data_IF_012446220082
#
_entry.id   IF_012446220082
#
_cell.length_a   1.000
_cell.length_b   1.000
_cell.length_c   1.000
_cell.angle_alpha   90.00
_cell.angle_beta   90.00
_cell.angle_gamma   90.00
#
_symmetry.space_group_name_H-M   'P 1'
#
loop_
_entity.id
_entity.type
_entity.pdbx_description
1 polymer ?
#
# COMPACT_ATOMS: atom_id res chain seq x y z
N UNK A 1 49.01 37.38 -14.71
CA UNK A 1 49.01 35.83 -14.89
C UNK A 1 48.02 35.30 -13.19
N UNK A 2 47.25 35.41 -13.44
CA UNK A 2 46.18 35.57 -11.66
C UNK A 2 45.65 33.97 -12.10
N UNK A 3 46.24 33.34 -10.81
CA UNK A 3 45.66 31.76 -9.98
C UNK A 3 44.06 31.95 -9.53
N UNK A 4 43.16 31.13 -9.55
CA UNK A 4 41.98 31.52 -8.78
C UNK A 4 42.34 30.41 -7.73
N UNK A 5 41.15 30.86 -6.66
CA UNK A 5 41.43 30.42 -5.17
C UNK A 5 40.04 29.90 -5.30
N UNK A 6 40.23 28.40 -5.04
CA UNK A 6 38.99 27.43 -4.98
C UNK A 6 39.06 27.12 -3.19
N UNK A 7 37.80 28.17 -2.80
CA UNK A 7 36.98 28.04 -1.82
C UNK A 7 36.40 26.22 -1.14
N UNK A 8 37.05 25.63 -0.66
CA UNK A 8 36.57 23.93 -0.17
C UNK A 8 35.57 24.54 0.80
N UNK A 9 34.52 24.65 0.77
CA UNK A 9 34.07 24.19 2.05
C UNK A 9 33.33 23.28 2.38
N UNK A 10 34.15 22.67 3.28
CA UNK A 10 34.10 21.38 3.96
C UNK A 10 32.61 21.68 4.85
N UNK A 11 31.78 21.21 4.67
CA UNK A 11 30.52 21.12 5.56
C UNK A 11 30.34 20.30 6.52
N UNK A 12 30.52 19.97 8.00
CA UNK A 12 30.83 18.76 9.33
C UNK A 12 29.75 17.60 8.47
N UNK A 13 30.15 16.10 8.40
CA UNK A 13 29.55 15.33 8.24
C UNK A 13 28.29 14.96 9.57
N UNK A 14 27.39 15.00 10.02
CA UNK A 14 26.94 15.06 11.21
C UNK A 14 27.49 13.49 12.04
N UNK A 15 27.78 13.35 13.04
CA UNK A 15 28.01 12.19 13.79
C UNK A 15 26.41 11.18 13.67
N UNK A 16 26.60 10.16 14.05
CA UNK A 16 25.17 9.48 14.17
C UNK A 16 25.68 9.05 15.89
N UNK A 17 24.16 10.30 15.97
CA UNK A 17 24.04 9.74 17.33
C UNK A 17 22.92 8.40 17.45
N UNK A 18 23.72 7.68 18.00
CA UNK A 18 22.73 6.54 18.83
C UNK A 18 21.79 6.96 19.58
N UNK A 19 20.52 6.81 18.91
CA UNK A 19 19.02 6.80 19.27
C UNK A 19 18.70 5.44 19.80
N UNK A 20 19.29 5.55 21.34
CA UNK A 20 18.67 4.94 22.12
C UNK A 20 17.22 4.76 21.86
N UNK A 21 16.06 3.79 21.48
CA UNK A 21 15.14 4.62 21.75
C UNK A 21 14.55 4.04 23.41
N UNK A 22 13.96 5.42 23.45
CA UNK A 22 13.04 5.65 24.70
C UNK A 22 11.52 4.68 24.41
N UNK A 23 12.11 3.55 24.76
CA UNK A 23 10.65 2.46 24.74
C UNK A 23 9.31 2.81 25.63
N UNK A 24 9.42 4.16 27.07
CA UNK A 24 8.65 4.54 27.11
C UNK A 24 7.58 5.30 26.47
N UNK A 25 8.14 6.07 25.61
CA UNK A 25 6.96 6.94 25.18
C UNK A 25 5.88 6.58 24.44
N UNK A 26 4.65 6.24 24.95
CA UNK A 26 3.26 5.67 23.93
C UNK A 26 3.25 6.15 22.93
N UNK A 27 3.23 5.53 21.78
CA UNK A 27 2.91 6.45 20.41
C UNK A 27 1.42 5.99 20.42
N UNK A 28 0.94 7.64 20.67
CA UNK A 28 -0.90 7.42 20.85
C UNK A 28 -1.37 7.99 19.07
N UNK A 29 -2.05 6.46 18.87
CA UNK A 29 -2.40 6.87 17.65
C UNK A 29 -4.20 7.68 17.84
N UNK A 30 -3.81 8.46 16.65
CA UNK A 30 -5.35 9.10 16.72
C UNK A 30 -6.59 8.53 16.78
N UNK A 31 -7.71 8.63 16.99
CA UNK A 31 -9.32 8.80 16.71
C UNK A 31 -9.46 8.56 15.27
N UNK A 32 -10.03 7.31 14.81
CA UNK A 32 -10.39 7.69 13.60
C UNK A 32 -8.92 6.87 12.24
N UNK A 33 -7.81 6.48 12.58
CA UNK A 33 -6.67 5.81 12.61
C UNK A 33 -7.24 5.17 11.52
N UNK A 34 -6.80 4.64 10.72
CA UNK A 34 -6.72 3.95 9.48
C UNK A 34 -5.89 2.77 9.16
N UNK A 35 -5.74 1.70 9.05
CA UNK A 35 -4.93 0.46 8.13
C UNK A 35 -5.86 -0.04 6.50
N UNK A 36 -4.95 1.17 5.82
CA UNK A 36 -5.07 1.20 4.24
C UNK A 36 -5.09 0.23 3.86
N UNK A 37 -4.62 -1.04 4.48
CA UNK A 37 -4.08 -2.59 3.71
C UNK A 37 -4.32 -3.72 4.33
N UNK A 38 -5.25 -4.04 4.37
CA UNK A 38 -5.46 -5.81 5.38
C UNK A 38 -6.20 -6.86 3.99
N UNK A 39 -6.27 -7.68 4.13
CA UNK A 39 -6.78 -9.06 3.60
C UNK A 39 -7.51 -9.84 4.52
N UNK A 40 -8.84 -10.00 4.09
CA UNK A 40 -9.61 -10.57 4.76
C UNK A 40 -9.96 -12.46 3.87
N UNK A 41 -9.89 -13.20 4.60
CA UNK A 41 -9.61 -14.80 3.99
C UNK A 41 -10.24 -15.79 4.89
N UNK A 42 -11.48 -15.72 3.76
CA UNK A 42 -12.87 -16.76 4.35
C UNK A 42 -11.90 -18.41 3.72
N UNK A 43 -13.13 -18.90 4.90
CA UNK A 43 -12.68 -20.81 4.47
C UNK A 43 -13.28 -21.20 3.27
N UNK A 44 -12.04 -22.10 2.96
CA UNK A 44 -12.19 -22.61 1.37
C UNK A 44 -13.25 -23.05 0.65
N UNK A 45 -14.36 -23.68 1.22
CA UNK A 45 -15.73 -23.91 1.49
C UNK A 45 -16.62 -23.05 0.87
N UNK A 46 -16.60 -22.05 1.60
CA UNK A 46 -17.74 -21.17 1.76
C UNK A 46 -16.93 -20.16 0.39
N UNK A 47 -15.21 -19.72 0.02
CA UNK A 47 -14.44 -18.99 -0.78
C UNK A 47 -13.43 -19.46 -1.86
N UNK A 48 -14.17 -20.29 -2.58
CA UNK A 48 -13.13 -20.92 -3.46
C UNK A 48 -12.43 -20.12 -4.44
N UNK A 49 -10.74 -20.94 -4.36
CA UNK A 49 -9.45 -20.22 -4.79
C UNK A 49 -9.83 -20.48 -6.19
N UNK A 50 -8.66 -19.70 -6.49
CA UNK A 50 -8.28 -19.76 -8.12
C UNK A 50 -7.92 -20.89 -8.24
N UNK A 51 -7.89 -22.13 -9.21
CA UNK A 51 -7.00 -23.09 -9.88
C UNK A 51 -5.59 -22.61 -10.20
N UNK A 52 -5.37 -21.66 -10.39
CA UNK A 52 -4.02 -20.95 -10.97
C UNK A 52 -3.82 -19.90 -10.22
N UNK A 53 -4.11 -19.61 -8.83
CA UNK A 53 -3.37 -18.97 -7.74
C UNK A 53 -1.72 -19.58 -7.45
N UNK A 54 -1.58 -18.24 -7.05
CA UNK A 54 0.15 -18.34 -6.91
C UNK A 54 0.57 -19.03 -5.91
N UNK A 55 0.12 -19.52 -4.79
CA UNK A 55 0.08 -19.83 -2.97
C UNK A 55 -1.31 -20.09 -2.79
N UNK A 56 -1.38 -20.88 -1.54
CA UNK A 56 -2.70 -21.19 -0.81
C UNK A 56 -2.69 -20.35 0.78
N UNK A 57 -3.20 -19.36 1.78
CA UNK A 57 -3.08 -19.19 2.25
C UNK A 57 -3.78 -19.69 3.50
N UNK A 58 -3.47 -20.11 5.29
CA UNK A 58 -4.22 -19.84 5.92
C UNK A 58 -5.40 -19.34 6.03
N UNK A 59 -6.21 -19.39 6.43
CA UNK A 59 -7.91 -18.77 6.70
C UNK A 59 -7.40 -17.16 7.86
N UNK A 60 -8.21 -16.05 7.56
CA UNK A 60 -8.03 -15.22 8.31
C UNK A 60 -9.00 -14.45 8.11
N UNK A 61 -9.78 -15.06 9.52
CA UNK A 61 -11.60 -13.76 9.03
C UNK A 61 -11.49 -12.71 9.73
N UNK A 62 -12.88 -12.52 9.64
CA UNK A 62 -13.37 -10.77 10.65
C UNK A 62 -12.95 -10.56 11.71
N UNK A 63 -12.79 -11.64 12.46
CA UNK A 63 -13.00 -11.37 13.97
C UNK A 63 -11.40 -11.54 14.20
N UNK A 64 -10.43 -12.41 13.52
CA UNK A 64 -8.92 -12.18 13.81
C UNK A 64 -8.57 -10.63 13.30
N UNK A 65 -9.24 -10.20 11.99
CA UNK A 65 -9.04 -8.66 11.86
C UNK A 65 -9.42 -7.99 12.94
N UNK A 66 -10.84 -7.83 13.61
CA UNK A 66 -10.91 -6.81 14.57
C UNK A 66 -9.90 -6.77 15.96
N UNK A 67 -9.14 -8.56 16.11
CA UNK A 67 -8.36 -8.31 17.18
C UNK A 67 -7.03 -7.75 16.71
N UNK A 68 -6.78 -8.12 15.49
CA UNK A 68 -5.32 -7.23 14.96
C UNK A 68 -5.85 -5.75 15.47
N UNK A 69 -6.69 -5.09 14.67
CA UNK A 69 -7.09 -3.53 14.41
C UNK A 69 -6.87 -2.96 15.96
N UNK A 70 -7.57 -4.16 16.96
CA UNK A 70 -8.07 -3.86 18.29
C UNK A 70 -6.36 -3.33 19.04
N UNK A 71 -5.50 -4.37 18.88
CA UNK A 71 -3.98 -4.50 19.14
C UNK A 71 -3.23 -2.77 18.84
N UNK A 72 -3.82 -2.35 17.23
CA UNK A 72 -3.13 -1.72 16.67
C UNK A 72 -3.86 -0.05 17.22
N UNK A 73 -4.99 0.38 18.41
CA UNK A 73 -6.28 1.10 17.92
C UNK A 73 -6.47 1.87 16.95
N UNK A 74 -6.54 0.66 16.27
CA UNK A 74 -7.22 1.22 14.76
C UNK A 74 -8.86 1.23 14.77
N UNK A 75 -9.61 2.47 13.91
CA UNK A 75 -10.68 2.14 14.26
C UNK A 75 -11.79 2.23 13.03
N UNK A 76 -10.66 2.16 11.90
CA UNK A 76 -11.27 2.15 10.32
C UNK A 76 -9.97 1.25 10.24
N UNK A 77 -10.71 0.33 8.53
CA UNK A 77 -10.11 -0.51 7.62
C UNK A 77 -10.26 -0.30 5.72
N UNK A 78 -9.12 -0.47 5.63
CA UNK A 78 -9.38 -0.81 3.79
C UNK A 78 -8.83 -2.01 3.62
N UNK A 79 -9.95 -3.03 2.84
CA UNK A 79 -9.91 -4.05 2.93
C UNK A 79 -9.43 -5.01 0.86
N UNK A 80 -8.62 -5.24 0.90
CA UNK A 80 -8.05 -5.28 -0.09
C UNK A 80 -8.04 -6.82 -0.84
N UNK A 81 -8.69 -6.73 -2.40
CA UNK A 81 -9.03 -7.87 -2.80
C UNK A 81 -8.11 -8.69 -2.97
N UNK A 82 -7.77 -9.82 -2.26
CA UNK A 82 -6.34 -10.96 -2.85
C UNK A 82 -6.46 -11.49 -3.95
N UNK A 83 -5.46 -11.92 -4.91
CA UNK A 83 -4.99 -12.09 -5.85
C UNK A 83 -5.62 -13.86 -6.19
N UNK A 84 -5.58 -14.76 -5.21
CA UNK A 84 -6.15 -16.02 -5.10
C UNK A 84 -7.73 -16.29 -5.15
N UNK A 85 -8.07 -15.43 -4.93
CA UNK A 85 -9.45 -14.82 -5.00
C UNK A 85 -10.25 -13.98 -6.68
N UNK A 86 -9.16 -13.77 -7.47
CA UNK A 86 -9.43 -13.19 -8.46
C UNK A 86 -10.39 -12.19 -8.60
N UNK A 87 -11.67 -12.23 -9.68
CA UNK A 87 -12.36 -11.17 -9.55
C UNK A 87 -13.76 -11.47 -8.64
N UNK A 88 -13.76 -12.34 -8.16
CA UNK A 88 -14.88 -13.04 -7.14
C UNK A 88 -14.72 -12.15 -5.29
N UNK A 89 -14.88 -11.44 -5.65
CA UNK A 89 -15.32 -10.22 -4.18
C UNK A 89 -16.10 -11.08 -3.05
N UNK A 90 -16.77 -11.88 -3.03
CA UNK A 90 -17.87 -12.44 -2.06
C UNK A 90 -17.50 -12.44 -0.69
N UNK A 91 -16.21 -12.74 -0.60
CA UNK A 91 -15.57 -12.61 0.99
C UNK A 91 -15.33 -11.49 1.14
N UNK A 92 -14.60 -10.10 0.04
CA UNK A 92 -14.89 -9.13 0.64
C UNK A 92 -16.00 -8.78 0.89
N UNK A 93 -16.89 -8.69 0.47
CA UNK A 93 -17.95 -7.81 -0.18
C UNK A 93 -18.70 -8.30 1.35
N UNK A 94 -18.38 -9.58 1.75
CA UNK A 94 -19.28 -10.49 3.10
C UNK A 94 -18.64 -9.68 4.31
N UNK A 95 -17.25 -9.34 4.54
CA UNK A 95 -16.32 -8.80 5.20
C UNK A 95 -16.85 -7.69 5.38
N UNK A 96 -17.19 -6.71 4.46
CA UNK A 96 -17.84 -5.27 4.65
C UNK A 96 -18.87 -5.06 5.30
N UNK A 97 -20.04 -6.21 4.67
CA UNK A 97 -21.35 -5.90 5.53
C UNK A 97 -21.07 -6.06 7.04
N UNK A 98 -19.72 -6.93 7.22
CA UNK A 98 -20.10 -7.49 8.72
C UNK A 98 -19.22 -6.11 9.74
N UNK A 99 -18.14 -5.75 8.83
CA UNK A 99 -17.58 -4.61 9.82
C UNK A 99 -18.83 -3.07 9.50
N UNK A 100 -18.96 -3.03 8.39
CA UNK A 100 -20.33 -1.96 8.54
C UNK A 100 -19.20 -0.57 7.89
N UNK A 101 -19.70 0.62 8.34
CA UNK A 101 -19.12 1.69 8.04
C UNK A 101 -18.01 2.04 8.44
N UNK A 102 -16.89 1.12 9.70
CA UNK A 102 -15.72 1.10 9.97
C UNK A 102 -14.66 0.87 8.85
N UNK A 103 -15.48 -0.25 7.65
CA UNK A 103 -14.72 -0.84 6.71
C UNK A 103 -14.68 -0.29 4.84
N UNK A 104 -13.95 -0.06 4.39
CA UNK A 104 -14.30 0.29 2.73
C UNK A 104 -13.50 -1.11 2.11
N UNK A 105 -13.52 -1.14 0.67
CA UNK A 105 -12.96 -2.06 0.27
C UNK A 105 -12.32 -1.73 -1.44
N UNK A 106 -11.09 -2.67 -1.53
CA UNK A 106 -10.82 -2.53 -2.91
C UNK A 106 -10.09 -3.57 -3.80
N UNK A 107 -11.38 -3.70 -4.69
CA UNK A 107 -12.22 -4.81 -5.39
C UNK A 107 -11.21 -5.26 -6.65
N UNK A 108 -11.14 -6.13 -7.13
CA UNK A 108 -10.51 -7.06 -8.33
C UNK A 108 -11.80 -7.39 -9.37
N UNK A 109 -12.03 -6.31 -10.61
CA UNK A 109 -13.31 -5.89 -11.54
C UNK A 109 -12.40 -6.83 -12.83
N UNK A 110 -13.22 -7.47 -14.08
CA UNK A 110 -13.23 -7.95 -15.06
C UNK A 110 -14.36 -7.63 -15.90
N UNK A 111 -14.22 -7.58 -16.97
CA UNK A 111 -15.10 -7.57 -18.50
C UNK A 111 -16.29 -8.08 -18.30
N UNK A 112 -16.43 -8.85 -17.69
CA UNK A 112 -18.11 -9.08 -17.35
C UNK A 112 -18.60 -8.22 -15.72
N UNK A 113 -17.79 -7.94 -15.24
CA UNK A 113 -18.47 -7.00 -14.57
C UNK A 113 -19.26 -5.61 -14.41
N UNK A 114 -20.44 -5.97 -14.59
CA UNK A 114 -21.90 -4.86 -15.03
C UNK A 114 -21.87 -3.56 -14.02
N UNK A 115 -22.39 -2.64 -14.50
CA UNK A 115 -22.70 -1.20 -13.67
C UNK A 115 -23.66 -1.56 -12.59
N UNK A 116 -24.74 -2.20 -13.02
CA UNK A 116 -24.84 -2.57 -11.93
C UNK A 116 -24.25 -3.68 -10.53
N UNK A 117 -23.51 -4.24 -11.06
CA UNK A 117 -22.08 -5.49 -10.05
C UNK A 117 -22.07 -3.93 -9.64
N UNK A 118 -21.29 -2.74 -10.10
CA UNK A 118 -20.52 -1.87 -9.72
C UNK A 118 -21.06 -1.13 -8.89
N UNK A 119 -22.52 -0.52 -9.06
CA UNK A 119 -22.97 0.09 -8.29
C UNK A 119 -23.37 -0.10 -6.97
N UNK A 120 -23.98 -1.97 -6.94
CA UNK A 120 -23.78 -2.72 -5.78
C UNK A 120 -22.41 -2.89 -4.75
N UNK A 121 -21.53 -2.84 -5.48
CA UNK A 121 -20.17 -2.88 -4.88
C UNK A 121 -19.49 -1.27 -3.75
N UNK A 122 -20.57 -0.23 -4.88
CA UNK A 122 -20.15 1.30 -4.08
C UNK A 122 -21.09 1.55 -2.53
N UNK A 123 -22.68 0.99 -2.89
CA UNK A 123 -23.00 0.41 -2.15
C UNK A 123 -22.38 -0.05 -0.74
N UNK A 124 -21.92 -0.99 -1.10
CA UNK A 124 -21.10 -2.28 0.06
C UNK A 124 -19.87 -1.89 0.32
N UNK A 125 -19.57 -0.27 0.31
CA UNK A 125 -18.68 0.67 0.93
C UNK A 125 -17.34 0.46 -0.17
N UNK A 126 -17.29 -0.12 -1.60
CA UNK A 126 -16.08 -0.52 -1.97
C UNK A 126 -15.61 1.26 -3.07
N UNK A 127 -14.92 1.62 -3.04
CA UNK A 127 -14.06 2.66 -3.39
C UNK A 127 -12.85 2.66 -4.58
N UNK A 128 -12.11 1.50 -4.79
CA UNK A 128 -11.36 1.06 -5.88
C UNK A 128 -11.24 -0.11 -6.40
N UNK A 129 -10.37 -0.09 -7.49
CA UNK A 129 -10.24 -1.29 -7.76
C UNK A 129 -8.80 -1.45 -7.85
N UNK A 130 -7.98 -3.01 -7.41
CA UNK A 130 -6.85 -3.21 -7.91
C UNK A 130 -6.44 -3.87 -9.07
N UNK A 131 -5.10 -3.46 -9.17
CA UNK A 131 -4.85 -4.19 -10.46
C UNK A 131 -2.96 -4.73 -10.07
N UNK A 132 -3.10 -6.12 -9.84
CA UNK A 132 -1.87 -6.58 -9.03
C UNK A 132 -1.39 -7.39 -10.54
N UNK A 133 -0.32 -6.28 -10.90
CA UNK A 133 0.67 -7.30 -11.74
C UNK A 133 2.02 -7.82 -11.48
N UNK A 134 2.38 -7.66 -9.96
CA UNK A 134 3.73 -8.23 -9.54
C UNK A 134 3.08 -9.99 -9.50
N UNK A 135 2.42 -10.09 -8.99
CA UNK A 135 1.84 -11.45 -8.48
C UNK A 135 1.72 -12.38 -9.75
N UNK A 136 1.36 -11.98 -10.60
CA UNK A 136 1.09 -12.66 -11.97
C UNK A 136 2.44 -12.70 -12.94
N UNK A 137 3.22 -11.66 -12.79
CA UNK A 137 4.69 -11.65 -13.33
C UNK A 137 4.64 -10.79 -14.97
N UNK A 138 3.60 -9.60 -14.64
CA UNK A 138 3.42 -9.03 -15.87
C UNK A 138 4.42 -7.80 -15.90
N UNK A 139 5.57 -7.87 -16.59
CA UNK A 139 6.37 -6.85 -16.73
C UNK A 139 6.04 -5.79 -17.70
N UNK A 140 5.30 -6.14 -18.82
CA UNK A 140 5.11 -5.31 -20.22
C UNK A 140 4.51 -3.78 -19.70
N UNK A 141 4.70 -2.72 -19.95
CA UNK A 141 4.25 -1.41 -19.65
C UNK A 141 3.38 -2.06 -20.46
N UNK A 142 3.16 -1.27 -21.89
CA UNK A 142 1.68 -1.85 -23.16
C UNK A 142 0.12 -2.42 -22.18
N UNK A 143 0.99 -3.56 -21.36
CA UNK A 143 -0.15 -4.72 -21.55
C UNK A 143 -0.79 -3.27 -20.08
N UNK A 144 0.14 -3.20 -19.76
CA UNK A 144 -0.22 -2.03 -17.82
C UNK A 144 -1.12 -0.98 -18.35
N UNK A 145 -0.75 0.08 -19.42
CA UNK A 145 -1.45 0.99 -19.80
C UNK A 145 -2.67 0.74 -20.54
N UNK A 146 -3.24 0.00 -21.56
CA UNK A 146 -4.51 -1.05 -21.94
C UNK A 146 -5.40 -0.65 -20.46
N UNK A 147 -5.12 -1.36 -19.74
CA UNK A 147 -5.64 -2.00 -18.37
C UNK A 147 -6.02 -0.73 -17.70
N UNK A 148 -4.93 0.09 -17.14
CA UNK A 148 -5.44 1.56 -16.21
C UNK A 148 -6.19 2.68 -17.44
N UNK A 149 -6.36 2.48 -18.79
CA UNK A 149 -7.20 3.27 -19.02
C UNK A 149 -8.48 2.50 -19.50
N UNK A 150 -8.58 1.39 -19.19
CA UNK A 150 -10.01 0.63 -19.38
C UNK A 150 -10.87 0.39 -18.08
N UNK A 151 -9.38 0.58 -16.84
CA UNK A 151 -10.12 0.15 -15.75
C UNK A 151 -10.89 2.04 -14.90
N UNK A 152 -9.78 2.88 -15.35
CA UNK A 152 -10.15 3.94 -14.69
C UNK A 152 -11.29 4.86 -15.39
N UNK A 153 -11.94 4.32 -16.99
CA UNK A 153 -13.05 4.57 -17.77
C UNK A 153 -13.91 4.25 -16.91
N UNK A 154 -13.98 3.11 -16.66
CA UNK A 154 -15.01 2.25 -16.25
C UNK A 154 -15.53 2.64 -14.91
N UNK A 155 -14.19 3.00 -13.90
CA UNK A 155 -14.65 3.15 -12.44
C UNK A 155 -14.93 5.18 -11.96
N UNK A 156 -14.15 6.06 -13.12
CA UNK A 156 -14.65 7.07 -12.88
C UNK A 156 -15.89 7.67 -12.73
N UNK A 157 -17.14 7.02 -12.94
CA UNK A 157 -18.65 7.47 -12.74
C UNK A 157 -18.84 7.37 -11.34
N UNK A 158 -18.32 6.35 -10.63
CA UNK A 158 -17.99 5.71 -8.80
C UNK A 158 -17.37 6.54 -8.02
N UNK A 159 -16.70 7.57 -8.68
CA UNK A 159 -15.59 8.52 -7.72
C UNK A 159 -14.74 7.46 -7.37
N UNK A 160 -14.34 5.93 -7.83
CA UNK A 160 -13.44 5.54 -7.25
C UNK A 160 -11.90 5.54 -7.59
N UNK A 161 -10.77 4.70 -6.95
CA UNK A 161 -9.22 5.14 -7.61
C UNK A 161 -8.88 3.74 -7.65
N UNK A 162 -7.74 3.79 -8.62
CA UNK A 162 -6.58 2.63 -8.75
C UNK A 162 -5.71 1.78 -8.00
N UNK A 163 -5.99 0.77 -7.58
CA UNK A 163 -4.67 0.75 -6.74
C UNK A 163 -3.96 -0.06 -7.39
N UNK A 164 -2.87 0.24 -7.56
CA UNK A 164 -1.56 -1.01 -8.20
C UNK A 164 -0.34 -1.51 -7.38
N UNK A 165 -0.52 -2.60 -7.88
CA UNK A 165 0.71 -3.75 -6.75
C UNK A 165 1.94 -4.41 -8.15
N UNK A 166 2.98 -3.64 -8.52
CA UNK A 166 4.03 -4.01 -9.56
C UNK A 166 4.98 -3.59 -8.79
N UNK A 167 6.34 -3.74 -9.91
CA UNK A 167 7.18 -3.22 -9.56
C UNK A 167 7.54 -1.92 -9.67
N UNK A 168 8.79 -1.58 -9.31
CA UNK A 168 9.07 0.47 -9.84
C UNK A 168 9.01 0.63 -11.22
N UNK A 169 9.77 -0.05 -11.17
CA UNK A 169 9.73 -0.24 -13.18
C UNK A 169 8.71 0.49 -13.84
N UNK A 170 7.86 -1.17 -14.04
CA UNK A 170 6.55 -0.93 -14.30
C UNK A 170 5.61 0.51 -13.99
N UNK A 171 5.87 1.03 -12.67
CA UNK A 171 4.88 2.34 -12.37
C UNK A 171 5.66 3.38 -13.44
N UNK A 172 7.36 3.68 -13.15
CA UNK A 172 7.70 4.08 -13.84
C UNK A 172 7.52 4.61 -15.00
N UNK A 173 7.68 3.48 -15.98
CA UNK A 173 7.41 3.53 -17.13
C UNK A 173 5.75 3.66 -17.63
N UNK A 174 4.93 4.29 -16.80
CA UNK A 174 3.06 4.10 -16.96
C UNK A 174 3.30 5.57 -16.45
N UNK A 175 4.04 6.81 -16.18
CA UNK A 175 3.94 7.71 -15.47
C UNK A 175 2.93 8.68 -16.03
N UNK A 176 3.44 8.85 -17.72
CA UNK A 176 2.51 9.64 -18.30
C UNK A 176 1.25 8.94 -18.57
N UNK A 177 0.98 8.02 -18.66
CA UNK A 177 -0.50 7.38 -18.43
C UNK A 177 -1.22 7.60 -16.68
N UNK A 178 -0.31 7.06 -15.99
CA UNK A 178 -1.66 7.75 -14.81
C UNK A 178 -1.51 8.96 -14.78
N UNK A 179 -0.59 10.24 -15.16
CA UNK A 179 -0.69 11.43 -14.95
C UNK A 179 -2.46 11.72 -15.65
N UNK A 180 -2.41 11.33 -16.61
CA UNK A 180 -3.44 11.79 -17.49
C UNK A 180 -4.99 11.33 -17.08
N UNK A 181 -5.10 10.37 -16.36
CA UNK A 181 -6.59 9.25 -15.98
C UNK A 181 -7.80 10.11 -15.24
N UNK A 182 -8.54 9.68 -15.74
CA UNK A 182 -9.78 10.80 -14.59
C UNK A 182 -9.49 10.19 -13.09
N UNK A 183 -8.97 9.77 -12.50
CA UNK A 183 -8.64 9.07 -11.20
C UNK A 183 -7.68 9.44 -10.42
N UNK A 184 -7.84 9.02 -9.22
CA UNK A 184 -6.32 8.71 -8.22
C UNK A 184 -6.02 7.17 -8.23
N UNK A 185 -4.46 7.41 -8.26
CA UNK A 185 -4.14 5.86 -8.18
C UNK A 185 -2.93 5.90 -6.65
N UNK A 186 -3.15 4.91 -6.52
CA UNK A 186 -2.77 4.56 -5.02
C UNK A 186 -1.22 3.40 -5.10
N UNK A 187 -0.23 3.59 -4.86
CA UNK A 187 1.10 3.14 -5.14
C UNK A 187 1.09 1.58 -4.18
N UNK A 188 0.87 0.50 -4.06
CA UNK A 188 1.27 -0.30 -2.88
C UNK A 188 2.74 -0.17 -2.41
N UNK A 189 2.90 -0.63 -1.26
CA UNK A 189 4.35 -0.81 -0.24
C UNK A 189 5.79 0.04 -1.28
N UNK A 190 5.25 1.38 -0.84
CA UNK A 190 6.53 2.46 -1.33
C UNK A 190 6.84 2.29 -2.93
N UNK A 191 5.86 2.07 -3.50
CA UNK A 191 5.43 1.91 -4.86
C UNK A 191 6.81 0.26 -5.36
N UNK A 192 7.23 -0.43 -4.92
CA UNK A 192 8.16 -1.37 -4.62
C UNK A 192 9.46 -1.00 -5.15
N UNK A 193 10.07 0.51 -4.95
CA UNK A 193 11.12 0.79 -5.03
C UNK A 193 12.58 -0.39 -4.56
N UNK A 194 13.39 -0.06 -4.74
CA UNK A 194 14.73 -0.91 -4.38
C UNK A 194 15.40 -0.33 -3.30
N UNK A 195 15.44 0.09 -2.22
CA UNK A 195 15.99 0.53 -1.21
C UNK A 195 18.14 0.51 -2.05
N UNK A 196 18.29 -0.31 -1.96
CA UNK A 196 19.60 -0.95 -2.30
C UNK A 196 20.35 -0.44 -3.88
N UNK A 197 19.01 0.39 -4.48
CA UNK A 197 19.34 1.08 -6.07
C UNK A 197 19.88 3.17 -5.49
N UNK A 198 19.47 3.07 -3.84
CA UNK A 198 19.36 4.47 -3.11
C UNK A 198 18.34 5.28 -4.05
N UNK A 199 18.73 6.63 -3.63
CA UNK A 199 17.64 7.52 -3.86
C UNK A 199 17.72 8.49 -5.18
N UNK A 200 18.65 8.58 -5.80
CA UNK A 200 18.94 8.68 -7.26
C UNK A 200 18.58 7.71 -8.54
N UNK A 201 18.12 6.45 -8.26
CA UNK A 201 17.28 5.13 -9.12
C UNK A 201 16.17 6.22 -9.75
N UNK A 202 16.47 6.10 -11.28
CA UNK A 202 15.79 6.97 -12.04
C UNK A 202 13.99 6.59 -12.25
N UNK A 203 13.87 5.30 -11.29
CA UNK A 203 12.51 4.48 -11.17
C UNK A 203 11.86 5.66 -9.76
N UNK A 204 12.44 5.77 -9.14
CA UNK A 204 11.95 6.55 -7.63
C UNK A 204 11.92 7.66 -7.92
N UNK A 205 13.39 8.56 -9.21
CA UNK A 205 12.72 10.01 -8.89
C UNK A 205 11.65 10.09 -10.01
N UNK A 206 11.19 9.60 -11.13
CA UNK A 206 10.09 9.51 -12.07
C UNK A 206 8.90 9.62 -10.95
N UNK A 207 8.62 8.58 -10.00
CA UNK A 207 7.80 8.35 -9.28
C UNK A 207 7.27 9.58 -8.24
N UNK A 208 8.98 10.09 -7.80
CA UNK A 208 8.61 11.03 -6.76
C UNK A 208 7.89 12.67 -7.43
N UNK A 209 8.43 12.73 -8.64
CA UNK A 209 7.71 13.96 -9.52
C UNK A 209 6.07 13.57 -9.72
N UNK A 210 5.78 12.52 -9.49
CA UNK A 210 4.28 12.17 -9.79
C UNK A 210 3.95 12.16 -9.28
N UNK A 211 3.96 11.76 -7.73
CA UNK A 211 3.97 12.33 -6.39
C UNK A 211 3.56 14.11 -5.81
N UNK A 212 4.55 14.44 -6.18
CA UNK A 212 4.91 16.16 -5.99
C UNK A 212 3.45 17.09 -6.67
N UNK A 213 3.23 16.00 -7.80
CA UNK A 213 1.68 16.38 -8.32
C UNK A 213 0.32 16.48 -7.62
N UNK A 214 0.28 15.39 -6.91
CA UNK A 214 -1.03 15.21 -5.86
C UNK A 214 -1.61 14.27 -6.45
N UNK A 215 -1.13 13.79 -7.60
CA UNK A 215 -1.86 12.58 -8.62
C UNK A 215 -1.96 11.27 -7.78
N UNK A 216 -1.08 10.55 -7.19
CA UNK A 216 -0.86 9.46 -6.45
C UNK A 216 -0.72 9.65 -5.07
N UNK A 217 -1.18 8.51 -4.61
CA UNK A 217 -1.18 8.19 -3.47
C UNK A 217 -0.15 6.82 -3.11
N UNK A 218 0.52 7.19 -1.96
CA UNK A 218 1.67 5.92 -1.68
C UNK A 218 1.52 5.54 -0.15
N UNK A 219 1.82 4.06 -0.77
CA UNK A 219 1.60 3.31 1.34
C UNK A 219 2.73 3.06 1.35
N UNK A 220 2.95 3.67 2.95
CA UNK A 220 4.17 3.65 3.68
C UNK A 220 4.20 2.73 4.69
N UNK A 221 3.73 1.27 3.52
CA UNK A 221 3.47 0.08 3.97
C UNK A 221 4.89 -1.23 4.07
N UNK A 222 4.36 -2.06 4.74
CA UNK A 222 5.41 -3.52 4.61
C UNK A 222 6.85 -3.56 3.92
N UNK A 223 7.31 -3.05 4.84
CA UNK A 223 9.05 -2.41 4.49
C UNK A 223 9.98 -3.97 4.44
N UNK A 224 9.52 -4.80 5.20
CA UNK A 224 9.95 -6.48 4.79
C UNK A 224 9.58 -6.60 2.82
N UNK A 225 8.67 -6.06 2.10
CA UNK A 225 8.44 -6.43 0.82
C UNK A 225 10.08 -6.00 0.18
N UNK A 226 10.17 -4.83 0.44
CA UNK A 226 11.43 -3.35 -0.13
C UNK A 226 12.65 -3.54 0.53
N UNK A 227 12.79 -3.71 1.67
CA UNK A 227 14.23 -4.04 2.38
C UNK A 227 14.94 -5.50 3.15
N UNK A 228 15.73 -5.77 3.21
CA UNK A 228 16.25 -6.57 3.98
C UNK A 228 17.07 -6.09 5.61
N UNK A 229 17.01 -5.00 5.66
CA UNK A 229 17.58 -4.49 6.91
C UNK A 229 16.68 -4.59 8.12
N UNK A 230 16.61 -5.76 8.70
CA UNK A 230 15.59 -6.29 9.68
C UNK A 230 16.48 -5.87 11.15
N UNK A 231 15.47 -5.52 12.16
CA UNK A 231 14.64 -4.90 12.09
C UNK A 231 13.63 -3.95 11.78
N UNK A 232 14.38 -2.55 11.78
CA UNK A 232 14.50 -1.86 11.47
C UNK A 232 13.83 -0.56 9.99
N UNK A 233 14.19 -1.54 9.18
CA UNK A 233 14.24 -1.08 7.73
C UNK A 233 14.64 0.10 7.48
N UNK A 234 16.07 0.47 8.01
CA UNK A 234 16.52 1.95 8.02
C UNK A 234 16.77 2.10 6.88
N UNK A 235 17.14 1.42 5.76
CA UNK A 235 17.11 1.37 4.39
C UNK A 235 16.33 2.46 3.61
N UNK A 236 14.61 2.08 4.11
CA UNK A 236 13.35 2.87 3.97
C UNK A 236 13.32 4.03 4.29
N UNK A 237 13.82 4.43 5.47
CA UNK A 237 13.36 5.74 5.95
C UNK A 237 14.03 7.09 5.29
N UNK A 238 14.92 7.24 4.16
CA UNK A 238 15.31 7.96 3.33
C UNK A 238 14.16 8.07 2.03
N UNK A 239 13.54 6.84 1.98
CA UNK A 239 12.26 7.14 0.87
C UNK A 239 10.96 7.42 1.44
N UNK A 240 10.69 7.05 2.31
CA UNK A 240 10.02 7.42 3.48
C UNK A 240 9.70 8.82 3.36
N UNK A 241 11.09 9.44 4.15
CA UNK A 241 10.91 11.13 4.33
C UNK A 241 10.43 12.26 3.12
N UNK A 242 11.63 11.58 1.80
CA UNK A 242 11.65 12.05 0.34
C UNK A 242 9.49 12.22 0.20
N UNK A 243 9.29 11.42 0.20
CA UNK A 243 7.67 10.72 -0.22
C UNK A 243 6.81 11.81 0.35
N UNK A 244 6.93 12.08 1.99
CA UNK A 244 6.22 12.63 3.05
C UNK A 244 6.59 14.49 2.69
N UNK A 245 7.47 14.65 2.52
CA UNK A 245 8.39 15.62 2.03
C UNK A 245 7.85 16.59 0.53
N UNK A 246 7.72 15.56 0.02
CA UNK A 246 7.05 16.03 -1.62
C UNK A 246 5.52 16.34 -1.91
N UNK A 247 4.79 15.07 -0.85
CA UNK A 247 3.41 16.00 -0.78
C UNK A 247 2.78 14.67 0.06
N UNK A 248 2.91 15.54 1.34
CA UNK A 248 1.85 14.29 2.66
C UNK A 248 1.03 14.37 2.97
N UNK A 249 0.20 15.16 2.05
CA UNK A 249 -1.74 14.72 1.46
C UNK A 249 -1.83 13.71 1.18
N UNK A 250 -0.73 12.81 0.27
CA UNK A 250 -0.92 11.97 -0.41
C UNK A 250 -0.25 10.48 0.11
N UNK A 251 0.27 10.65 1.10
CA UNK A 251 0.71 9.83 2.10
C UNK A 251 -0.08 8.71 2.77
N UNK A 252 -0.21 7.40 2.91
CA UNK A 252 -0.39 6.62 3.80
C UNK A 252 0.00 5.79 4.59
N UNK A 253 -0.96 4.57 5.89
CA UNK A 253 -0.34 3.69 6.30
C UNK A 253 -0.85 2.65 6.11
N UNK A 254 -0.48 1.27 6.20
CA UNK A 254 -0.71 -0.04 6.18
C UNK A 254 0.16 -1.05 7.03
N UNK A 255 -0.72 -1.76 7.86
CA UNK A 255 -0.06 -3.03 8.11
C UNK A 255 0.70 -4.25 6.95
N UNK A 256 -0.62 -4.59 5.87
CA UNK A 256 0.02 -5.66 4.82
C UNK A 256 -0.65 -6.59 5.59
N UNK A 257 -1.43 -7.10 6.57
CA UNK A 257 -1.96 -8.58 7.48
C UNK A 257 -3.24 -8.83 6.54
N UNK A 258 -2.99 -10.15 6.33
CA UNK A 258 -2.16 -11.18 7.37
C UNK A 258 -0.88 -11.44 7.15
N UNK A 259 -0.02 -10.66 6.18
CA UNK A 259 1.40 -10.57 5.54
C UNK A 259 1.17 -11.73 5.01
N UNK A 260 0.36 -11.83 3.72
CA UNK A 260 0.85 -12.98 2.94
C UNK A 260 1.89 -12.89 2.39
N UNK A 261 2.82 -14.39 2.03
CA UNK A 261 3.74 -14.56 1.08
C UNK A 261 3.30 -16.32 0.44
N UNK A 262 4.00 -15.81 -0.51
CA UNK A 262 4.37 -17.81 -1.58
C UNK A 262 5.56 -17.89 -0.75
N UNK A 263 5.27 -18.96 -0.45
CA UNK A 263 6.00 -19.92 0.15
C UNK A 263 7.29 -20.75 -1.51
N UNK A 264 8.39 -20.09 -1.62
CA UNK A 264 9.57 -20.80 -2.55
C UNK A 264 9.46 -22.81 -2.55
N UNK A 265 9.04 -22.93 -3.61
CA UNK A 265 9.26 -24.87 -4.08
C UNK A 265 8.39 -25.64 -3.46
N UNK A 266 7.22 -24.87 -2.73
CA UNK A 266 6.15 -25.43 -2.22
C UNK A 266 5.00 -25.62 -3.49
N UNK A 267 4.10 -26.32 -3.61
CA UNK A 267 2.68 -26.22 -4.80
C UNK A 267 2.03 -25.37 -4.29
N UNK A 268 1.33 -24.70 -5.10
CA UNK A 268 0.15 -23.95 -5.04
C UNK A 268 -1.01 -23.92 -4.11
N UNK A 269 -1.29 -25.51 -3.86
CA UNK A 269 -2.12 -26.15 -3.12
C UNK A 269 -1.79 -26.24 -1.88
N UNK A 270 -0.41 -26.29 -1.52
CA UNK A 270 -0.13 -26.57 -0.44
C UNK A 270 -0.18 -24.63 0.78
N UNK A 271 -0.36 -24.98 1.57
CA UNK A 271 -0.34 -24.40 2.90
C UNK A 271 0.93 -23.03 2.64
N UNK A 272 0.94 -21.91 2.09
CA UNK A 272 1.76 -20.51 2.68
C UNK A 272 1.75 -20.53 3.67
N UNK A 273 2.43 -20.20 4.54
CA UNK A 273 2.01 -19.31 6.06
C UNK A 273 2.08 -18.11 6.08
N UNK A 274 1.47 -17.09 6.61
CA UNK A 274 2.10 -16.14 7.11
C UNK A 274 3.76 -15.82 7.43
N UNK A 275 3.78 -14.32 7.37
CA UNK A 275 5.18 -13.61 7.82
C UNK A 275 4.77 -13.63 9.40
N UNK A 276 6.00 -13.76 9.78
CA UNK A 276 5.68 -13.20 11.20
C UNK A 276 6.15 -11.67 11.21
N UNK A 277 5.12 -11.17 11.50
CA UNK A 277 5.40 -9.14 11.55
C UNK A 277 5.18 -8.52 13.06
N UNK A 278 5.77 -8.19 13.60
CA UNK A 278 5.60 -6.83 14.45
C UNK A 278 4.59 -5.99 14.25
N UNK A 279 3.41 -5.59 14.00
CA UNK A 279 3.04 -4.30 13.46
C UNK A 279 2.87 -3.23 14.38
N UNK A 280 3.21 -3.63 15.96
CA UNK A 280 2.95 -2.30 16.78
C UNK A 280 4.55 -1.88 16.32
N UNK A 281 5.61 -2.75 16.43
CA UNK A 281 6.57 -2.36 15.26
C UNK A 281 6.77 -1.92 14.29
N UNK A 282 6.12 -2.24 13.36
CA UNK A 282 5.84 -1.34 12.15
C UNK A 282 5.22 -0.05 12.01
N UNK A 283 4.21 0.26 13.03
CA UNK A 283 3.54 1.34 13.30
C UNK A 283 4.32 2.10 14.21
N UNK A 284 5.42 2.16 15.06
CA UNK A 284 6.45 2.79 16.00
C UNK A 284 7.46 3.23 14.88
N UNK A 285 7.84 2.64 13.78
CA UNK A 285 8.57 3.10 13.37
C UNK A 285 7.89 3.97 11.79
N UNK A 286 6.80 4.23 11.91
CA UNK A 286 6.01 5.15 11.43
C UNK A 286 6.62 6.92 12.17
N UNK A 287 6.45 6.55 13.13
CA UNK A 287 6.45 8.10 14.35
C UNK A 287 8.12 8.25 14.25
N UNK A 288 9.29 7.70 13.87
CA UNK A 288 10.70 7.79 13.66
C UNK A 288 10.57 8.69 11.93
N UNK A 289 9.91 7.93 10.96
CA UNK A 289 9.50 8.33 9.83
C UNK A 289 9.36 9.56 9.75
N UNK A 290 8.30 9.79 11.05
CA UNK A 290 7.17 11.38 10.63
C UNK A 290 7.37 11.58 12.34
N UNK A 291 8.51 12.54 12.12
CA UNK A 291 8.55 13.05 13.68
C UNK A 291 6.89 14.22 13.89
N UNK A 292 6.46 14.35 13.57
CA UNK A 292 5.22 15.38 13.25
C UNK A 292 4.24 14.95 13.61
N UNK A 293 3.41 15.33 14.85
CA UNK A 293 2.05 14.44 14.82
C UNK A 293 0.94 14.63 13.75
N UNK A 294 1.07 15.96 13.24
CA UNK A 294 -0.10 16.72 12.27
C UNK A 294 0.51 16.16 11.24
N UNK A 295 1.37 15.52 10.35
CA UNK A 295 1.93 14.93 9.53
C UNK A 295 1.70 12.87 9.94
N UNK A 296 1.55 12.82 10.74
CA UNK A 296 1.21 11.10 11.30
C UNK A 296 -0.78 11.47 11.25
N UNK A 297 -1.27 12.40 12.06
CA UNK A 297 -2.64 11.99 11.63
C UNK A 297 -2.89 12.61 10.00
N UNK A 298 -2.67 13.58 9.09
CA UNK A 298 -2.52 13.16 7.97
C UNK A 298 -2.73 11.86 7.17
N UNK A 299 -1.32 10.69 7.67
CA UNK A 299 -1.35 9.92 6.83
C UNK A 299 -2.30 8.51 7.72
N UNK A 300 -2.60 8.71 9.03
CA UNK A 300 -3.43 7.60 9.36
C UNK A 300 -4.97 8.20 9.31
N UNK A 301 -5.31 9.27 9.06
CA UNK A 301 -6.69 9.90 9.56
C UNK A 301 -7.55 10.30 8.41
N UNK A 302 -6.90 12.01 7.88
CA UNK A 302 -6.85 13.02 7.24
C UNK A 302 -7.29 12.10 5.45
N UNK A 303 -6.05 12.05 5.33
CA UNK A 303 -5.47 11.16 3.79
C UNK A 303 -6.48 10.05 3.46
N UNK A 304 -6.70 9.02 4.05
CA UNK A 304 -7.37 8.01 4.24
C UNK A 304 -9.13 7.92 4.10
N UNK A 305 -9.38 9.11 5.09
CA UNK A 305 -10.75 9.88 5.15
C UNK A 305 -10.94 10.28 3.79
N UNK A 306 -10.12 10.97 3.15
CA UNK A 306 -10.44 11.61 1.92
C UNK A 306 -10.33 10.73 0.60
N UNK A 307 -9.39 9.46 0.52
CA UNK A 307 -9.71 8.88 -0.41
C UNK A 307 -10.62 7.52 -0.51
N UNK A 308 -10.91 7.32 0.64
CA UNK A 308 -11.57 6.37 0.91
C UNK A 308 -13.10 6.67 1.48
N UNK A 309 -13.58 8.09 1.37
CA UNK A 309 -14.54 8.69 1.79
C UNK A 309 -15.47 7.89 3.06
N UNK A 310 -14.46 7.96 4.31
CA UNK A 310 -14.69 7.99 5.80
C UNK A 310 -15.78 8.78 6.38
#
# INVERSE_FOLDING_TARGET
MILPLILRITMPIPTPQETTLDHKKRFLIPWDACDSHVHVIGSQDRYPMLSSRAYTPPEAQVADLQAHLSTLHMSRVVLIQPSFYGSDNRCLVAALQQLGNIARGVVVIDEKTSDKELSMLTINGVRGVRMNLESIGVRSPQAAHRELNSLATRIAPYGWHIQIYASSHVIAASINQISTLPVHVVLDHFAMIQPKKGLNQPDFLSILELVQTGKVYVKLSAPYRISQAVPDYSDVLPFASAFIEAHPDRMLWASDWPHTRRTCGNSTTEPSPFRVVDDQYILRLLQEWVPSKEIRKKILVDNPACLYGF
#
